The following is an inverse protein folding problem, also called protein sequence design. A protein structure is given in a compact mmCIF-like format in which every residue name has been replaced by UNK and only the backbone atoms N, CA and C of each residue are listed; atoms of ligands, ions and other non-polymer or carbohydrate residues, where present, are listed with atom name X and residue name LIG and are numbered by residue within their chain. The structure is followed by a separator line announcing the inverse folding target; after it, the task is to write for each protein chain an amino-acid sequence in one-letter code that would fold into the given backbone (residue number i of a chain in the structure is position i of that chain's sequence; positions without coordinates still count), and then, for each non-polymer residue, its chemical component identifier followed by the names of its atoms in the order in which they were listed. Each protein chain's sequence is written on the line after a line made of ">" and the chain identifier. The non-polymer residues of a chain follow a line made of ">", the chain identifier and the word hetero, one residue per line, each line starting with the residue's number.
data_IF_080568993248
#
_entry.id   IF_080568993248
#
_cell.length_a   1.000
_cell.length_b   1.000
_cell.length_c   1.000
_cell.angle_alpha   90.00
_cell.angle_beta   90.00
_cell.angle_gamma   90.00
#
_symmetry.space_group_name_H-M   'P 1'
#
loop_
_entity.id
_entity.type
_entity.pdbx_description
1 polymer ?
#
# COMPACT_ATOMS: atom_id res chain seq x y z
N UNK A 1 35.80 -40.99 34.73
CA UNK A 1 35.49 -40.93 33.43
C UNK A 1 34.10 -39.58 34.08
N UNK A 2 34.56 -38.46 33.39
CA UNK A 2 33.59 -37.55 33.84
C UNK A 2 32.50 -37.73 32.12
N UNK A 3 30.85 -38.01 32.22
CA UNK A 3 30.28 -38.02 31.25
C UNK A 3 29.78 -36.45 30.99
N UNK A 4 30.42 -35.72 30.19
CA UNK A 4 29.79 -34.55 29.99
C UNK A 4 28.40 -34.46 29.13
N UNK A 5 26.98 -34.55 29.43
CA UNK A 5 25.60 -34.18 28.69
C UNK A 5 26.18 -33.08 28.30
N UNK A 6 26.19 -33.07 27.15
CA UNK A 6 25.75 -31.94 26.02
C UNK A 6 23.95 -31.97 25.93
N UNK A 7 23.77 -30.81 26.75
CA UNK A 7 22.51 -30.43 26.29
C UNK A 7 21.98 -29.60 25.12
N UNK A 8 21.55 -30.82 24.71
CA UNK A 8 21.17 -30.13 22.92
C UNK A 8 19.50 -29.36 23.50
N UNK A 9 19.66 -28.53 23.30
CA UNK A 9 18.66 -27.12 23.43
C UNK A 9 18.07 -27.02 22.13
N UNK A 10 17.00 -27.01 22.17
CA UNK A 10 15.86 -27.25 20.48
C UNK A 10 16.02 -25.85 20.16
N UNK A 11 16.44 -25.59 19.00
CA UNK A 11 16.11 -23.91 18.66
C UNK A 11 14.86 -23.55 18.22
N UNK A 12 14.90 -22.61 19.38
CA UNK A 12 13.05 -22.31 18.84
C UNK A 12 12.90 -21.91 17.63
N UNK A 13 11.77 -22.32 16.83
CA UNK A 13 11.51 -22.06 15.66
C UNK A 13 11.08 -21.04 15.42
N UNK A 14 11.53 -19.87 14.91
CA UNK A 14 10.97 -18.50 15.25
C UNK A 14 9.39 -18.45 14.34
N UNK A 15 8.39 -17.83 15.09
CA UNK A 15 6.91 -17.95 14.53
C UNK A 15 6.92 -17.21 13.41
N UNK A 16 6.93 -17.71 12.31
CA UNK A 16 7.11 -16.54 10.86
C UNK A 16 5.29 -16.36 10.58
N UNK A 17 5.25 -14.99 11.04
CA UNK A 17 3.96 -14.20 10.55
C UNK A 17 3.86 -13.11 9.13
N UNK A 18 3.26 -13.61 8.04
CA UNK A 18 3.25 -13.51 6.88
C UNK A 18 2.69 -12.56 6.32
N UNK A 19 2.10 -11.00 5.95
CA UNK A 19 1.75 -10.15 5.74
C UNK A 19 1.87 -10.08 4.54
N UNK A 20 1.13 -10.00 3.76
CA UNK A 20 0.75 -9.64 1.86
C UNK A 20 -0.24 -7.95 2.28
N UNK A 21 0.61 -7.05 1.44
CA UNK A 21 -0.37 -5.55 2.00
C UNK A 21 -0.18 -4.83 0.74
N UNK A 22 -0.71 -3.74 0.65
CA UNK A 22 -0.46 -3.13 -0.92
C UNK A 22 0.66 -2.26 -0.66
N UNK A 23 1.60 -1.82 -1.59
CA UNK A 23 3.02 -1.00 -2.77
C UNK A 23 2.89 0.29 -1.42
N UNK A 24 1.70 0.91 -0.93
CA UNK A 24 1.87 2.15 -0.23
C UNK A 24 2.54 1.73 1.26
N UNK A 25 2.12 0.99 1.86
CA UNK A 25 2.52 0.31 3.16
C UNK A 25 3.64 -0.16 3.69
N UNK A 26 4.66 -0.14 2.42
CA UNK A 26 6.21 -0.73 2.14
C UNK A 26 7.01 0.11 3.26
N UNK A 27 7.18 1.16 3.36
CA UNK A 27 7.91 1.74 3.97
C UNK A 27 7.32 1.52 5.82
N UNK A 28 6.04 2.16 6.34
CA UNK A 28 5.28 2.03 7.22
C UNK A 28 5.39 0.85 7.82
N UNK A 29 5.14 -0.22 6.94
CA UNK A 29 4.93 -1.86 7.69
C UNK A 29 5.89 -2.08 7.79
N UNK A 30 7.33 -2.11 7.23
CA UNK A 30 8.81 -2.35 7.51
C UNK A 30 8.71 -1.69 8.93
N UNK A 31 8.54 -0.36 9.30
CA UNK A 31 8.83 -0.09 10.51
C UNK A 31 7.53 -0.64 11.60
N UNK A 32 6.50 -0.93 11.49
CA UNK A 32 5.49 -1.39 12.22
C UNK A 32 6.15 -2.76 12.87
N UNK A 33 6.69 -3.67 11.71
CA UNK A 33 6.98 -4.95 11.76
C UNK A 33 8.40 -5.13 12.83
N UNK A 34 9.04 -3.98 12.22
CA UNK A 34 10.18 -4.22 13.62
C UNK A 34 10.25 -3.69 14.71
N UNK A 35 8.91 -3.24 14.74
CA UNK A 35 8.67 -2.64 16.42
C UNK A 35 7.69 -3.45 17.07
N UNK A 36 7.45 -4.25 16.09
CA UNK A 36 6.68 -5.64 16.83
C UNK A 36 6.89 -6.45 16.83
N UNK A 37 8.05 -7.13 16.29
CA UNK A 37 9.49 -7.97 16.32
C UNK A 37 9.61 -7.89 17.90
N UNK A 38 10.68 -6.49 17.94
CA UNK A 38 11.50 -6.22 19.31
C UNK A 38 10.40 -6.30 20.64
N UNK A 39 9.01 -5.94 20.36
CA UNK A 39 8.06 -6.23 21.44
C UNK A 39 7.66 -7.79 21.98
N UNK A 40 7.85 -8.74 20.66
CA UNK A 40 8.02 -9.93 20.27
C UNK A 40 9.00 -11.12 20.11
N UNK A 41 10.16 -11.46 20.94
CA UNK A 41 11.44 -11.80 20.99
C UNK A 41 10.58 -13.76 20.03
N UNK A 42 11.36 -13.79 19.31
CA UNK A 42 11.01 -14.72 18.58
C UNK A 42 9.89 -15.21 17.63
N UNK A 43 9.38 -14.14 17.15
CA UNK A 43 8.65 -13.69 15.67
C UNK A 43 9.40 -13.06 14.87
N UNK A 44 9.06 -13.53 13.03
CA UNK A 44 9.82 -12.70 12.36
C UNK A 44 8.65 -12.57 11.15
N UNK A 45 8.33 -11.59 10.78
CA UNK A 45 7.78 -11.05 10.05
C UNK A 45 7.87 -10.74 8.66
N UNK A 46 7.10 -11.78 7.38
CA UNK A 46 7.69 -11.40 6.43
C UNK A 46 6.54 -10.78 6.00
N UNK A 47 7.33 -9.67 5.31
CA UNK A 47 6.34 -8.95 3.97
C UNK A 47 6.26 -9.08 2.79
N UNK A 48 5.06 -8.80 2.25
CA UNK A 48 4.86 -8.80 0.69
C UNK A 48 4.35 -8.06 0.59
N UNK A 49 4.67 -6.98 -0.86
CA UNK A 49 3.73 -5.99 -1.26
C UNK A 49 3.75 -5.82 -2.56
N UNK A 50 2.69 -4.96 -2.95
CA UNK A 50 2.14 -4.92 -4.82
C UNK A 50 0.66 -4.64 -4.46
N UNK A 51 0.30 -4.12 -5.77
CA UNK A 51 -1.11 -3.51 -5.47
C UNK A 51 -1.77 -4.65 -5.10
N UNK A 52 -3.10 -4.09 -4.31
CA UNK A 52 -4.04 -4.68 -3.14
C UNK A 52 -4.88 -6.28 -4.62
N UNK A 53 -5.02 -5.78 -5.57
CA UNK A 53 -5.80 -6.56 -6.21
C UNK A 53 -4.95 -7.66 -6.68
N UNK A 54 -3.57 -7.61 -6.53
CA UNK A 54 -2.28 -8.67 -7.49
C UNK A 54 -1.94 -9.73 -6.25
N UNK A 55 -1.97 -8.79 -4.92
CA UNK A 55 -1.82 -9.58 -3.75
C UNK A 55 -2.55 -10.40 -2.94
N UNK A 56 -4.03 -9.74 -3.67
CA UNK A 56 -5.22 -10.69 -3.31
C UNK A 56 -5.35 -12.06 -4.14
N UNK A 57 -4.87 -11.53 -5.09
CA UNK A 57 -5.28 -12.82 -6.45
C UNK A 57 -3.61 -14.07 -5.66
N UNK A 58 -3.00 -13.25 -5.12
CA UNK A 58 -1.83 -14.40 -5.00
C UNK A 58 -2.64 -15.15 -3.90
N UNK A 59 -2.87 -14.84 -2.94
CA UNK A 59 -3.64 -15.41 -1.55
C UNK A 59 -4.67 -16.18 -1.91
N UNK A 60 -5.77 -15.85 -3.29
CA UNK A 60 -6.57 -16.53 -3.52
C UNK A 60 -6.03 -17.97 -4.06
N UNK A 61 -4.63 -17.74 -4.70
CA UNK A 61 -3.92 -18.80 -5.28
C UNK A 61 -3.15 -19.53 -4.46
N UNK A 62 -3.27 -19.69 -2.94
CA UNK A 62 -2.98 -20.18 -1.84
C UNK A 62 -1.42 -19.54 -1.66
N UNK A 63 -0.66 -18.35 -2.08
CA UNK A 63 -0.39 -17.94 -1.38
C UNK A 63 -0.23 -17.95 0.40
N UNK A 64 0.67 -17.84 1.03
CA UNK A 64 0.69 -17.81 2.37
C UNK A 64 0.61 -16.72 2.40
N UNK A 65 -0.33 -16.21 3.84
CA UNK A 65 -0.85 -15.07 4.08
C UNK A 65 -1.64 -14.71 5.24
N UNK A 66 -1.26 -14.47 6.66
CA UNK A 66 -1.90 -14.60 7.79
C UNK A 66 -2.91 -13.40 7.59
N UNK A 67 -2.55 -12.10 7.08
CA UNK A 67 -3.13 -10.67 7.02
C UNK A 67 -2.94 -10.08 6.15
N UNK A 68 -4.10 -9.84 5.12
CA UNK A 68 -4.14 -9.20 4.28
C UNK A 68 -4.53 -7.66 4.78
N UNK A 69 -3.78 -6.42 4.40
CA UNK A 69 -3.99 -5.38 4.35
C UNK A 69 -3.73 -4.72 2.95
N UNK A 70 -5.17 -4.23 2.17
CA UNK A 70 -5.33 -3.38 1.67
C UNK A 70 -5.54 -1.90 1.25
N UNK A 71 -5.14 -1.45 0.07
CA UNK A 71 -5.33 0.52 -0.13
C UNK A 71 -6.59 0.94 -0.16
N UNK A 72 -7.72 -0.19 -0.74
CA UNK A 72 -8.97 0.13 -0.77
C UNK A 72 -10.10 -0.51 -0.49
N UNK A 73 -11.40 -0.22 -0.09
CA UNK A 73 -12.35 -1.22 0.40
C UNK A 73 -12.52 -2.19 -0.80
N UNK A 74 -12.48 -1.86 -1.83
CA UNK A 74 -12.84 -2.81 -3.36
C UNK A 74 -12.20 -4.70 -3.09
N UNK A 75 -10.92 -3.93 -2.76
CA UNK A 75 -9.92 -5.00 -3.20
C UNK A 75 -10.02 -6.03 -1.54
N UNK A 76 -10.40 -5.50 -0.14
CA UNK A 76 -10.83 -6.29 0.72
C UNK A 76 -12.49 -6.77 0.52
N UNK A 77 -13.30 -6.12 -0.12
CA UNK A 77 -14.36 -6.70 -0.66
C UNK A 77 -14.56 -7.96 -1.46
N UNK A 78 -13.53 -8.01 -2.11
CA UNK A 78 -13.22 -9.14 -3.16
C UNK A 78 -12.81 -10.76 -2.59
N UNK A 79 -11.64 -10.10 -1.33
CA UNK A 79 -11.07 -11.18 -0.66
C UNK A 79 -12.63 -11.18 0.56
N UNK A 80 -13.54 -10.95 0.88
CA UNK A 80 -14.39 -11.45 1.99
C UNK A 80 -15.33 -12.23 0.88
N UNK A 81 -15.76 -11.62 -0.24
CA UNK A 81 -16.10 -13.06 -1.70
C UNK A 81 -15.30 -13.77 -2.05
N UNK A 82 -14.87 -13.75 -1.83
CA UNK A 82 -13.55 -14.93 -1.97
C UNK A 82 -12.98 -15.54 -0.85
N UNK A 83 -13.68 -15.80 0.65
CA UNK A 83 -13.51 -16.24 1.62
C UNK A 83 -12.24 -16.65 1.94
N UNK A 84 -11.39 -15.33 1.56
CA UNK A 84 -9.67 -15.92 1.68
C UNK A 84 -9.41 -14.65 3.01
N UNK A 85 -10.78 -14.33 3.38
CA UNK A 85 -10.24 -13.30 4.87
C UNK A 85 -11.15 -13.52 5.72
N UNK A 86 -11.04 -13.58 6.96
CA UNK A 86 -12.68 -13.40 8.13
C UNK A 86 -12.80 -12.05 7.95
N UNK A 87 -14.15 -12.00 7.66
CA UNK A 87 -14.39 -10.33 7.76
C UNK A 87 -15.10 -9.81 9.21
N UNK A 88 -15.06 -11.25 10.32
CA UNK A 88 -15.43 -10.09 11.92
C UNK A 88 -14.11 -9.69 11.86
N UNK A 89 -13.13 -9.68 11.40
CA UNK A 89 -11.48 -9.11 11.63
C UNK A 89 -11.17 -8.11 11.36
N UNK A 90 -11.62 -7.58 9.71
CA UNK A 90 -11.53 -6.30 9.10
C UNK A 90 -11.66 -5.59 10.11
N UNK A 91 -11.07 -4.33 9.53
CA UNK A 91 -10.68 -2.72 10.23
C UNK A 91 -10.44 -1.63 9.51
N UNK A 92 -10.84 -0.77 9.38
CA UNK A 92 -10.26 0.45 8.66
C UNK A 92 -8.64 1.02 9.60
N UNK A 93 -8.13 0.95 8.89
CA UNK A 93 -6.57 1.25 10.12
C UNK A 93 -6.01 2.54 9.80
N UNK A 94 -6.01 2.73 8.79
CA UNK A 94 -5.36 3.82 7.74
C UNK A 94 -6.27 4.93 6.55
N UNK A 95 -5.47 6.55 6.78
CA UNK A 95 -6.28 7.15 5.51
C UNK A 95 -5.22 7.75 4.83
N UNK A 96 -5.29 7.83 3.64
CA UNK A 96 -4.73 8.68 2.63
C UNK A 96 -5.27 9.64 1.67
N UNK A 97 -4.55 10.11 0.73
CA UNK A 97 -5.40 11.42 -0.29
C UNK A 97 -4.65 10.81 -1.46
N UNK A 98 -5.07 10.82 -2.90
CA UNK A 98 -4.87 10.93 -4.04
C UNK A 98 -4.13 12.13 -4.45
N UNK A 99 -2.71 12.52 -4.69
CA UNK A 99 -2.22 13.86 -5.58
C UNK A 99 -1.42 13.35 -6.56
N UNK A 100 -1.62 14.66 -7.53
CA UNK A 100 -0.95 14.63 -8.69
C UNK A 100 0.40 15.69 -8.56
N UNK A 101 1.46 14.54 -8.97
CA UNK A 101 2.63 14.65 -8.96
C UNK A 101 3.52 15.35 -10.63
N UNK A 102 4.83 16.05 -9.96
CA UNK A 102 5.65 16.32 -11.36
C UNK A 102 6.90 15.37 -10.93
N UNK A 103 7.80 15.82 -11.67
CA UNK A 103 9.61 15.59 -11.66
C UNK A 103 9.71 17.01 -10.93
N UNK A 104 10.52 16.88 -9.59
CA UNK A 104 10.77 18.04 -9.34
C UNK A 104 10.86 19.40 -10.23
N UNK A 105 12.38 18.92 -10.90
CA UNK A 105 12.53 20.10 -12.06
C UNK A 105 11.64 20.41 -12.95
N UNK A 106 10.19 19.87 -13.05
CA UNK A 106 9.77 20.17 -14.43
C UNK A 106 9.34 21.74 -15.01
N UNK A 107 9.28 21.91 -16.18
CA UNK A 107 9.40 23.14 -16.28
C UNK A 107 8.46 23.22 -17.60
N UNK A 108 7.18 22.74 -17.24
CA UNK A 108 5.80 22.58 -18.19
C UNK A 108 4.93 23.85 -17.90
N UNK A 109 5.30 24.30 -16.58
CA UNK A 109 4.86 25.14 -15.42
C UNK A 109 2.73 24.45 -15.70
N UNK A 110 2.67 23.39 -15.03
CA UNK A 110 1.67 22.63 -14.73
C UNK A 110 1.67 22.79 -13.15
N UNK A 111 0.54 22.98 -12.69
CA UNK A 111 -0.36 23.90 -10.89
C UNK A 111 -1.50 22.76 -11.03
N UNK A 112 -2.20 22.37 -11.87
CA UNK A 112 -3.15 21.66 -11.34
C UNK A 112 -3.16 20.27 -12.31
N UNK A 113 -4.44 19.08 -12.55
CA UNK A 113 -4.89 18.23 -13.04
C UNK A 113 -5.34 18.52 -14.23
N UNK A 114 -6.35 19.71 -14.83
CA UNK A 114 -6.39 20.53 -16.22
C UNK A 114 -5.56 20.61 -16.45
N UNK A 115 -4.48 21.38 -16.48
CA UNK A 115 -3.23 21.08 -17.16
C UNK A 115 -3.03 20.19 -17.90
N UNK A 116 -3.05 19.47 -17.89
CA UNK A 116 -2.48 17.77 -18.15
C UNK A 116 -3.38 17.85 -19.88
N UNK A 117 -4.35 18.35 -19.84
CA UNK A 117 -4.87 18.51 -21.35
C UNK A 117 -4.05 19.34 -22.21
N UNK A 118 -2.83 20.26 -21.75
CA UNK A 118 -2.19 20.94 -22.74
C UNK A 118 -0.84 19.52 -23.58
N UNK A 119 -1.08 20.64 -24.59
CA UNK A 119 -0.44 20.02 -26.10
C UNK A 119 0.85 19.50 -25.56
N UNK A 120 1.52 20.70 -24.68
CA UNK A 120 3.12 20.18 -24.08
C UNK A 120 3.02 18.75 -23.19
N UNK A 121 1.91 18.14 -22.46
CA UNK A 121 1.85 16.91 -21.44
C UNK A 121 1.99 15.91 -22.54
N UNK A 122 2.59 14.68 -23.06
CA UNK A 122 2.98 13.47 -23.40
C UNK A 122 2.42 12.53 -22.94
N UNK A 123 2.73 12.30 -21.29
CA UNK A 123 2.57 11.10 -21.08
C UNK A 123 2.17 11.18 -19.62
N UNK A 124 1.11 10.42 -19.51
CA UNK A 124 0.79 10.72 -17.71
C UNK A 124 0.68 9.34 -17.01
N UNK A 125 0.84 9.21 -15.75
CA UNK A 125 1.02 7.40 -15.48
C UNK A 125 -0.02 7.87 -14.31
N UNK A 126 -0.73 6.83 -13.70
CA UNK A 126 -1.95 6.48 -12.63
C UNK A 126 -1.62 4.51 -12.71
N UNK A 127 -1.65 4.10 -11.25
CA UNK A 127 -1.91 2.92 -11.35
C UNK A 127 -3.12 2.61 -12.34
N UNK A 128 -2.96 0.70 -13.26
CA UNK A 128 -4.24 0.37 -13.67
C UNK A 128 -5.24 0.29 -13.03
N UNK A 129 -6.44 0.99 -13.09
CA UNK A 129 -7.96 1.03 -12.36
C UNK A 129 -7.80 -0.53 -11.70
N UNK A 130 -8.13 -1.03 -13.37
CA UNK A 130 -8.41 -3.20 -13.09
C UNK A 130 -7.99 -3.48 -11.89
N UNK A 131 -6.96 -3.23 -11.53
CA UNK A 131 -5.93 -3.98 -10.24
C UNK A 131 -5.51 -3.07 -9.39
N UNK A 132 -5.51 -1.83 -9.81
CA UNK A 132 -4.30 -1.13 -8.26
C UNK A 132 -5.50 0.58 -7.64
N UNK A 133 -5.27 0.13 -6.73
CA UNK A 133 -6.46 1.01 -6.04
C UNK A 133 -6.48 2.10 -6.26
N UNK A 134 -5.16 2.98 -6.19
CA UNK A 134 -4.81 4.87 -6.11
C UNK A 134 -4.93 4.79 -7.72
N UNK A 135 -5.30 4.04 -9.14
CA UNK A 135 -5.56 4.19 -10.12
C UNK A 135 -7.35 4.26 -10.45
N UNK A 136 -8.05 3.36 -9.26
CA UNK A 136 -9.65 3.66 -9.51
C UNK A 136 -9.72 4.82 -8.71
N UNK A 137 -8.99 5.33 -7.82
CA UNK A 137 -9.53 6.36 -6.63
C UNK A 137 -9.21 7.72 -7.66
N UNK A 138 -7.91 7.53 -9.09
CA UNK A 138 -7.51 8.55 -9.54
C UNK A 138 -8.77 8.54 -11.19
N UNK A 139 -8.86 7.57 -11.26
CA UNK A 139 -9.76 7.54 -12.59
C UNK A 139 -11.48 7.93 -11.62
N UNK A 140 -12.41 7.74 -10.44
CA UNK A 140 -13.08 8.22 -10.33
C UNK A 140 -13.19 9.86 -9.89
N UNK A 141 -12.15 10.31 -9.68
CA UNK A 141 -11.50 11.69 -9.25
C UNK A 141 -11.75 12.32 -10.47
N UNK A 142 -11.06 11.87 -11.74
CA UNK A 142 -10.69 12.49 -13.09
C UNK A 142 -12.21 12.36 -13.60
N UNK A 143 -12.88 12.03 -13.36
CA UNK A 143 -14.56 11.31 -14.28
C UNK A 143 -14.97 12.75 -13.57
N UNK A 144 -15.17 12.79 -12.65
CA UNK A 144 -15.92 13.31 -11.79
C UNK A 144 -15.82 15.27 -12.55
N UNK A 145 -14.81 15.46 -12.76
CA UNK A 145 -13.92 16.76 -13.55
C UNK A 145 -13.80 16.88 -15.05
N UNK A 146 -14.56 15.72 -15.57
CA UNK A 146 -14.30 15.34 -17.41
C UNK A 146 -13.09 15.56 -17.55
N UNK A 147 -11.84 14.81 -16.81
CA UNK A 147 -10.46 14.96 -17.04
C UNK A 147 -10.30 13.48 -17.86
N UNK A 148 -11.15 12.16 -17.23
CA UNK A 148 -10.79 10.82 -17.26
C UNK A 148 -10.48 10.61 -19.26
N UNK A 149 -11.54 11.27 -19.71
CA UNK A 149 -11.17 11.12 -21.42
C UNK A 149 -10.16 11.21 -22.12
N UNK A 150 -10.03 12.40 -21.83
CA UNK A 150 -8.88 13.08 -21.96
C UNK A 150 -7.46 13.08 -22.40
N UNK A 151 -7.53 12.20 -20.83
CA UNK A 151 -6.22 12.15 -20.34
C UNK A 151 -5.77 10.67 -20.93
N UNK A 152 -6.82 9.96 -21.48
CA UNK A 152 -6.54 8.33 -22.33
C UNK A 152 -5.63 8.12 -23.27
N UNK A 153 -5.29 9.37 -23.63
CA UNK A 153 -4.30 8.93 -25.17
C UNK A 153 -2.71 9.23 -24.50
N UNK A 154 -2.83 9.77 -23.12
CA UNK A 154 -1.64 10.03 -22.68
C UNK A 154 -1.15 8.95 -21.52
N UNK A 155 -1.94 7.99 -21.62
CA UNK A 155 -1.91 7.07 -19.97
C UNK A 155 -0.74 6.30 -20.16
N UNK A 156 0.27 6.36 -19.21
CA UNK A 156 1.12 5.28 -18.33
C UNK A 156 1.25 4.33 -17.66
N UNK A 157 0.37 3.05 -17.80
CA UNK A 157 -0.40 2.64 -16.35
C UNK A 157 0.48 1.90 -15.76
N UNK A 158 0.47 1.90 -14.86
CA UNK A 158 1.64 1.15 -13.75
C UNK A 158 1.07 0.43 -13.24
N UNK A 159 1.86 -0.60 -12.48
CA UNK A 159 1.89 -1.87 -12.24
C UNK A 159 1.03 -2.04 -10.66
N UNK A 160 1.62 -0.56 -9.84
CA UNK A 160 1.30 -0.21 -8.67
C UNK A 160 1.86 1.36 -8.14
N UNK A 161 1.83 1.40 -6.94
CA UNK A 161 1.86 3.11 -7.26
C UNK A 161 3.06 3.75 -6.75
N UNK A 162 4.01 2.71 -6.40
CA UNK A 162 5.02 3.05 -6.29
C UNK A 162 5.79 3.20 -7.61
N UNK A 163 5.87 1.98 -8.89
CA UNK A 163 5.96 2.15 -9.79
C UNK A 163 5.66 3.62 -10.66
N UNK A 164 4.22 4.02 -10.25
CA UNK A 164 4.04 5.12 -10.41
C UNK A 164 4.61 6.35 -10.12
N UNK A 165 5.28 6.42 -8.83
CA UNK A 165 6.21 7.37 -8.55
C UNK A 165 7.48 7.24 -8.88
N UNK A 166 8.10 5.81 -9.19
CA UNK A 166 9.45 6.34 -10.02
C UNK A 166 9.21 6.18 -11.59
N UNK A 167 8.27 6.40 -12.16
CA UNK A 167 8.02 6.81 -13.73
C UNK A 167 8.35 8.49 -13.36
N UNK A 168 7.79 9.10 -12.66
CA UNK A 168 7.47 10.09 -12.23
C UNK A 168 8.90 10.98 -11.57
N UNK A 169 9.65 10.29 -10.68
CA UNK A 169 11.12 10.37 -10.30
C UNK A 169 12.02 10.19 -11.16
N UNK A 170 11.93 9.42 -12.07
CA UNK A 170 13.19 8.90 -13.42
C UNK A 170 12.82 10.02 -14.31
N UNK A 171 11.87 11.16 -14.43
CA UNK A 171 11.73 12.35 -15.53
C UNK A 171 11.23 11.04 -17.08
N UNK A 172 10.39 10.13 -16.92
CA UNK A 172 10.07 8.93 -17.93
C UNK A 172 8.81 9.69 -17.77
N UNK A 173 8.18 10.29 -17.38
CA UNK A 173 6.69 10.77 -17.55
C UNK A 173 6.55 12.60 -17.42
N UNK A 174 5.81 12.83 -17.56
CA UNK A 174 5.39 14.47 -17.53
C UNK A 174 4.85 14.53 -16.20
N UNK A 175 3.87 13.76 -15.98
CA UNK A 175 3.04 13.66 -14.65
C UNK A 175 2.69 12.60 -14.21
N UNK A 176 2.36 12.20 -12.66
CA UNK A 176 1.46 11.10 -11.95
C UNK A 176 0.91 11.50 -11.16
N UNK A 177 0.21 10.20 -10.98
CA UNK A 177 -0.94 10.23 -9.93
C UNK A 177 -0.65 9.23 -8.88
N UNK A 178 -0.13 9.56 -7.24
CA UNK A 178 -0.19 8.76 -6.37
C UNK A 178 -0.57 9.00 -4.93
N UNK A 179 -0.25 8.29 -3.90
CA UNK A 179 -0.69 8.52 -2.88
C UNK A 179 -0.18 9.50 -2.19
N UNK A 180 -0.29 10.58 -1.15
CA UNK A 180 0.43 11.19 -0.49
C UNK A 180 1.50 11.21 0.40
N UNK A 181 1.14 9.69 0.80
CA UNK A 181 2.43 8.86 1.54
C UNK A 181 3.85 8.75 0.68
N UNK A 182 3.26 8.52 -1.03
CA UNK A 182 4.57 7.62 -1.58
C UNK A 182 5.04 9.20 -1.94
N UNK A 183 4.51 9.95 -2.67
CA UNK A 183 5.07 10.90 -2.54
C UNK A 183 6.15 11.33 -2.00
N UNK A 184 5.53 11.42 -0.14
CA UNK A 184 6.48 12.06 0.75
C UNK A 184 7.48 10.98 0.93
N UNK A 185 8.17 10.06 -0.09
CA UNK A 185 9.34 9.66 0.18
C UNK A 185 10.31 9.60 -0.69
N UNK A 186 10.09 10.52 -1.54
CA UNK A 186 10.76 10.92 -2.81
C UNK A 186 10.61 12.93 -2.89
N UNK A 187 11.03 13.37 -1.55
CA UNK A 187 10.59 14.70 -1.52
C UNK A 187 11.74 15.97 -2.36
N UNK A 188 12.58 15.27 -2.60
CA UNK A 188 13.77 15.58 -3.69
C UNK A 188 13.31 15.18 -5.07
N UNK A 189 12.81 14.21 -5.49
CA UNK A 189 12.47 13.78 -6.56
C UNK A 189 11.73 14.66 -7.64
N UNK A 190 10.92 14.75 -7.10
CA UNK A 190 9.49 15.09 -6.69
C UNK A 190 8.31 15.99 -6.45
N UNK A 191 7.16 17.09 -7.10
CA UNK A 191 6.84 17.62 -6.45
C UNK A 191 5.74 17.38 -6.71
N UNK A 192 4.32 17.84 -5.74
CA UNK A 192 3.02 17.85 -5.81
C UNK A 192 2.55 19.39 -6.02
N UNK A 193 1.56 18.61 -6.98
CA UNK A 193 0.89 20.03 -7.50
C UNK A 193 -0.42 20.30 -6.35
N UNK A 194 -1.16 18.82 -6.40
CA UNK A 194 -2.64 18.86 -5.99
C UNK A 194 -2.79 17.67 -5.52
N UNK A 195 -3.95 18.32 -4.47
CA UNK A 195 -4.71 16.54 -3.96
C UNK A 195 -5.62 16.90 -4.53
N UNK A 196 -6.40 15.15 -4.91
CA UNK A 196 -7.57 15.25 -6.20
C UNK A 196 -8.66 14.68 -4.42
N UNK A 197 -9.98 15.55 -5.21
CA UNK A 197 -11.39 15.30 -4.12
C UNK A 197 -11.77 14.10 -4.87
N UNK A 198 -11.58 12.85 -4.39
CA UNK A 198 -12.20 11.58 -4.28
C UNK A 198 -13.93 11.52 -3.93
N UNK A 199 -14.56 10.47 -4.76
CA UNK A 199 -15.65 10.87 -4.19
C UNK A 199 -15.90 10.07 -3.17
N UNK A 200 -15.06 9.03 -2.44
CA UNK A 200 -15.25 8.46 -0.97
C UNK A 200 -13.61 8.51 -0.29
N UNK A 201 -13.65 8.46 0.72
CA UNK A 201 -12.77 8.82 1.32
C UNK A 201 -11.33 7.48 0.99
N UNK A 202 -10.17 7.90 0.94
CA UNK A 202 -8.98 6.96 0.70
C UNK A 202 -8.95 6.09 2.22
N UNK A 203 -9.77 4.89 2.23
CA UNK A 203 -9.55 4.10 3.47
C UNK A 203 -8.50 2.91 3.21
N UNK A 204 -7.75 2.57 3.99
CA UNK A 204 -7.04 1.12 4.04
C UNK A 204 -7.54 -0.06 5.14
N UNK A 205 -8.28 -1.04 4.90
CA UNK A 205 -8.68 -2.27 5.42
C UNK A 205 -7.37 -3.06 5.46
N UNK A 206 -7.61 -3.27 7.01
CA UNK A 206 -6.72 -4.46 6.99
C UNK A 206 -7.89 -5.81 7.59
N UNK A 207 -7.23 -6.95 7.22
CA UNK A 207 -7.93 -8.42 7.84
C UNK A 207 -7.20 -9.56 8.24
N UNK A 208 -7.46 -10.72 9.19
CA UNK A 208 -6.41 -11.80 8.91
C UNK A 208 -7.22 -12.64 7.60
N UNK A 209 -6.51 -13.19 7.00
CA UNK A 209 -6.87 -14.37 5.91
C UNK A 209 -7.34 -15.38 6.92
N UNK A 210 -8.04 -16.26 6.22
CA UNK A 210 -8.75 -17.97 6.20
C UNK A 210 -7.61 -18.79 5.69
N UNK A 211 -6.59 -19.65 6.92
CA UNK A 211 -5.89 -20.50 6.35
C UNK A 211 -6.00 -21.42 7.59
N UNK A 212 -4.70 -22.51 7.40
CA UNK A 212 -5.31 -23.62 8.29
C UNK A 212 -4.51 -23.82 9.79
N UNK A 213 -2.91 -23.04 8.70
CA UNK A 213 -1.82 -22.74 9.65
C UNK A 213 -1.69 -21.41 9.89
N UNK A 214 -2.24 -20.05 10.65
CA UNK A 214 -2.23 -18.92 10.30
C UNK A 214 -1.79 -18.59 11.79
N UNK A 215 -0.35 -17.94 11.72
CA UNK A 215 0.27 -17.74 13.03
C UNK A 215 0.03 -17.37 14.04
N UNK A 216 0.19 -17.68 15.11
CA UNK A 216 -0.51 -17.57 16.52
C UNK A 216 -0.71 -15.83 16.86
N UNK A 217 0.72 -15.18 16.28
CA UNK A 217 0.79 -13.72 16.50
C UNK A 217 0.15 -12.96 15.58
N UNK A 218 -0.44 -13.22 14.52
CA UNK A 218 -1.46 -12.83 13.00
C UNK A 218 -2.75 -11.20 14.28
N UNK A 219 -3.54 -11.98 15.22
CA UNK A 219 -4.25 -11.32 15.72
C UNK A 219 -3.84 -10.21 16.34
N UNK A 220 -2.54 -10.79 17.06
CA UNK A 220 -1.32 -9.64 17.80
C UNK A 220 -1.33 -8.46 17.24
N UNK A 221 -0.91 -9.04 15.87
CA UNK A 221 -0.19 -7.67 15.17
C UNK A 221 -1.11 -6.97 14.52
N UNK A 222 -2.55 -7.49 13.99
CA UNK A 222 -3.38 -7.04 13.96
C UNK A 222 -3.91 -5.87 14.95
N UNK A 223 -3.72 -6.07 16.36
CA UNK A 223 -4.57 -5.14 17.15
C UNK A 223 -3.13 -4.37 17.31
N UNK A 224 -1.63 -4.37 16.81
CA UNK A 224 -0.80 -3.99 17.17
C UNK A 224 -0.87 -2.40 16.08
N UNK A 225 -1.33 -2.76 15.14
CA UNK A 225 -1.59 -1.99 13.91
C UNK A 225 -2.56 -0.72 14.50
N UNK A 226 -3.52 -1.61 15.17
CA UNK A 226 -5.00 0.02 15.58
C UNK A 226 -4.13 0.30 17.00
N UNK A 227 -3.47 -0.42 17.71
CA UNK A 227 -3.02 0.47 18.86
C UNK A 227 -2.29 2.49 18.82
N UNK A 228 -2.61 2.91 19.82
CA UNK A 228 -1.46 4.38 18.98
C UNK A 228 -0.28 4.54 19.65
N UNK A 229 0.39 3.34 19.41
CA UNK A 229 1.89 2.94 19.06
C UNK A 229 1.99 2.49 17.68
N UNK A 230 1.34 2.04 17.18
CA UNK A 230 0.86 1.36 15.76
C UNK A 230 0.57 2.76 14.84
N UNK A 231 -0.58 3.41 15.49
CA UNK A 231 -0.82 4.40 15.00
C UNK A 231 0.31 5.64 14.59
N UNK A 232 0.80 6.08 15.58
CA UNK A 232 2.13 6.73 15.46
C UNK A 232 2.79 6.90 14.57
N UNK A 233 3.77 5.05 14.64
CA UNK A 233 4.26 5.00 13.82
C UNK A 233 3.81 5.06 12.16
N UNK A 234 2.45 4.50 11.66
CA UNK A 234 1.93 4.96 10.55
C UNK A 234 1.70 6.48 10.41
N UNK A 235 1.66 7.54 11.30
CA UNK A 235 1.59 8.92 10.89
C UNK A 235 2.84 9.44 10.67
N UNK A 236 3.99 9.00 11.19
CA UNK A 236 4.93 9.60 10.72
C UNK A 236 5.44 8.95 8.92
N UNK A 237 4.98 8.64 8.67
CA UNK A 237 5.20 8.04 7.45
C UNK A 237 4.24 8.82 6.33
N UNK A 238 2.95 9.57 7.14
CA UNK A 238 1.42 10.40 6.48
C UNK A 238 0.43 9.77 6.48
N UNK A 239 -0.09 8.72 6.81
CA UNK A 239 -1.03 8.22 7.35
C UNK A 239 -1.31 9.04 8.72
N UNK A 240 -2.79 8.75 7.74
CA UNK A 240 -4.06 9.49 9.15
C UNK A 240 -5.24 8.66 9.30
N UNK A 241 -5.34 8.82 10.55
CA UNK A 241 -6.11 7.50 11.44
C UNK A 241 -7.92 8.12 10.05
N UNK A 242 -8.50 6.89 9.93
CA UNK A 242 -9.91 6.39 9.04
C UNK A 242 -10.72 7.43 9.62
#
# INVERSE_FOLDING_TARGET
>A
MALSALLCMPAASADELVISAAASLTNAFKAVAQKFESQNPGVHVLLSFGASDVVLQQIINGAPADIFASADQKSMDKAVAAKVVDPASRRDFARNEVVLIVPADSTLGLHSAKDLTKAGVKRVTYGNPASVPVGRYTQAALKRVELWEPLQGKAVLAQNVRQALDYVARDEVDAGFVFATDAAIMPDKVKVLQSLATPEPVLYPIALTVREHRSSHAQAFLKFVLSSEGQAILARYGFRKP
#
